data_IF_983690593319
#
_entry.id   IF_983690593319
#
_cell.length_a   1.000
_cell.length_b   1.000
_cell.length_c   1.000
_cell.angle_alpha   90.00
_cell.angle_beta   90.00
_cell.angle_gamma   90.00
#
_symmetry.space_group_name_H-M   'P 1'
#
loop_
_entity.id
_entity.type
_entity.pdbx_description
1 polymer ?
#
# COMPACT_ATOMS: atom_id res chain seq x y z
N UNK A 1 -50.49 -4.53 4.62
CA UNK A 1 -49.17 -3.33 4.38
C UNK A 1 -47.79 -4.39 4.77
N UNK A 2 -46.80 -5.11 3.47
CA UNK A 2 -45.71 -5.97 3.32
C UNK A 2 -44.80 -4.94 3.75
N UNK A 3 -43.76 -5.69 4.66
CA UNK A 3 -42.74 -5.12 5.18
C UNK A 3 -41.68 -5.19 4.41
N UNK A 4 -40.95 -3.97 3.77
CA UNK A 4 -40.29 -3.61 2.46
C UNK A 4 -38.84 -4.11 3.50
N UNK A 5 -38.39 -5.31 3.82
CA UNK A 5 -36.80 -5.69 4.63
C UNK A 5 -35.57 -5.60 3.36
N UNK A 6 -34.73 -4.70 3.75
CA UNK A 6 -33.32 -4.78 3.74
C UNK A 6 -32.43 -5.27 2.65
N UNK A 7 -32.05 -3.97 1.58
CA UNK A 7 -31.35 -3.93 1.06
C UNK A 7 -30.40 -3.29 0.97
N UNK A 8 -29.32 -2.91 1.99
CA UNK A 8 -28.30 -2.20 2.14
C UNK A 8 -27.33 -2.95 2.93
N UNK A 9 -26.80 -3.57 2.74
CA UNK A 9 -25.81 -4.85 3.31
C UNK A 9 -24.53 -5.02 2.02
N UNK A 10 -24.74 -4.87 0.95
CA UNK A 10 -23.95 -5.22 -0.36
C UNK A 10 -22.67 -3.82 -0.59
N UNK A 11 -22.14 -3.06 0.23
CA UNK A 11 -21.51 -1.62 -0.39
C UNK A 11 -20.37 -1.68 0.19
N UNK A 12 -20.61 -2.39 1.65
CA UNK A 12 -18.95 -2.59 2.76
C UNK A 12 -18.25 -3.43 2.07
N UNK A 13 -18.19 -4.63 1.35
CA UNK A 13 -17.76 -5.38 0.65
C UNK A 13 -16.21 -5.46 -0.75
N UNK A 14 -16.57 -3.75 -1.15
CA UNK A 14 -15.39 -3.77 -2.11
C UNK A 14 -14.56 -2.78 -1.81
N UNK A 15 -14.38 -2.50 -0.31
CA UNK A 15 -13.35 -1.99 -0.15
C UNK A 15 -12.26 -2.69 0.96
N UNK A 16 -12.53 -4.35 0.04
CA UNK A 16 -11.26 -5.14 0.57
C UNK A 16 -10.24 -4.83 -0.15
N UNK A 17 -9.45 -4.23 0.30
CA UNK A 17 -8.03 -3.54 -0.07
C UNK A 17 -7.55 -5.09 -0.84
N UNK A 18 -6.83 -5.28 -1.63
CA UNK A 18 -6.49 -6.60 -2.46
C UNK A 18 -4.80 -6.80 -1.45
N UNK A 19 -5.00 -6.63 -0.10
CA UNK A 19 -4.35 -7.31 0.66
C UNK A 19 -3.12 -8.28 -0.35
N UNK A 20 -2.38 -8.33 -0.38
CA UNK A 20 -0.99 -8.81 -1.30
C UNK A 20 -0.87 -10.05 -0.46
N UNK A 21 -1.94 -11.31 -0.51
CA UNK A 21 -1.82 -12.64 0.11
C UNK A 21 -0.63 -13.25 -0.43
N UNK A 22 0.17 -13.16 -1.67
CA UNK A 22 1.43 -13.67 -1.45
C UNK A 22 2.54 -14.09 -1.15
N UNK A 23 3.08 -13.11 -0.24
CA UNK A 23 4.26 -12.86 0.33
C UNK A 23 4.24 -12.51 1.69
N UNK A 24 4.49 -13.80 2.87
CA UNK A 24 4.40 -13.53 4.07
C UNK A 24 5.67 -12.99 5.05
N UNK A 25 6.18 -11.87 4.51
CA UNK A 25 7.29 -10.93 4.90
C UNK A 25 6.24 -9.94 5.10
N UNK A 26 5.18 -9.72 4.05
CA UNK A 26 4.72 -8.57 4.19
C UNK A 26 3.56 -8.07 5.58
N UNK A 27 3.46 -8.96 5.41
CA UNK A 27 2.99 -8.57 7.62
C UNK A 27 4.07 -8.84 8.45
N UNK A 28 5.22 -9.59 8.31
CA UNK A 28 6.18 -9.51 9.26
C UNK A 28 6.64 -8.26 9.09
N UNK A 29 6.59 -7.59 8.43
CA UNK A 29 7.81 -6.02 7.85
C UNK A 29 6.50 -4.85 8.59
N UNK A 30 5.25 -4.91 7.41
CA UNK A 30 4.21 -3.63 8.37
C UNK A 30 3.61 -3.76 9.31
N UNK A 31 3.63 -4.67 10.17
CA UNK A 31 2.36 -4.54 11.20
C UNK A 31 1.33 -4.34 11.05
N UNK A 32 0.30 -4.76 12.27
CA UNK A 32 -0.81 -4.77 11.98
C UNK A 32 -1.56 -2.85 11.96
N UNK A 33 -0.99 -2.08 12.15
CA UNK A 33 -0.81 -0.72 12.34
C UNK A 33 -0.97 -0.06 10.45
N UNK A 34 -0.43 -1.21 9.84
CA UNK A 34 0.11 -0.80 8.47
C UNK A 34 -1.21 -1.84 6.94
N UNK A 35 -1.47 -0.57 6.09
CA UNK A 35 -2.05 -1.59 5.49
C UNK A 35 -1.58 -1.68 3.88
N UNK A 36 -1.47 -2.98 2.88
CA UNK A 36 -0.91 -3.36 2.12
C UNK A 36 -1.65 -3.07 0.83
N UNK A 37 -0.87 -1.66 0.09
CA UNK A 37 -1.76 -1.36 -1.14
C UNK A 37 -1.02 -2.18 -2.32
N UNK A 38 -1.57 -2.39 -3.53
CA UNK A 38 -0.74 -2.59 -4.67
C UNK A 38 -0.59 -1.50 -4.99
N UNK A 39 0.40 -1.23 -5.63
CA UNK A 39 0.89 -0.43 -5.90
C UNK A 39 1.73 -0.94 -8.29
N UNK A 40 1.61 0.38 -8.64
CA UNK A 40 2.67 0.35 -10.09
C UNK A 40 3.70 0.89 -10.24
N UNK A 41 4.68 0.09 -10.81
CA UNK A 41 5.77 0.73 -10.80
C UNK A 41 6.19 2.55 -11.14
N UNK A 42 5.02 3.19 -11.84
CA UNK A 42 5.39 4.11 -12.05
C UNK A 42 4.10 5.11 -11.16
N UNK A 43 4.08 4.33 -10.23
CA UNK A 43 2.86 5.21 -9.00
C UNK A 43 3.93 6.11 -8.02
N UNK A 44 3.31 6.94 -8.15
CA UNK A 44 4.22 8.67 -7.22
C UNK A 44 3.20 9.13 -5.86
N UNK A 45 3.83 9.10 -5.30
CA UNK A 45 2.98 8.84 -3.61
C UNK A 45 3.73 10.11 -2.75
N UNK A 46 3.08 10.95 -2.17
CA UNK A 46 3.05 12.23 -1.36
C UNK A 46 3.52 10.89 0.42
N UNK A 47 5.02 11.25 0.51
CA UNK A 47 5.22 10.64 2.11
C UNK A 47 5.27 11.90 2.57
N UNK A 48 4.92 12.40 3.89
CA UNK A 48 5.16 13.20 5.09
C UNK A 48 5.93 13.37 5.78
N UNK A 49 7.00 11.96 5.37
CA UNK A 49 7.99 11.84 6.06
C UNK A 49 9.17 12.59 5.52
N UNK A 50 9.24 13.52 4.50
CA UNK A 50 10.26 13.91 3.86
C UNK A 50 10.41 13.67 2.47
N UNK A 51 9.93 12.19 2.11
CA UNK A 51 10.24 11.62 0.80
C UNK A 51 9.60 11.83 -0.31
N UNK A 52 9.90 12.88 -1.39
CA UNK A 52 8.69 12.09 -2.41
C UNK A 52 8.70 10.42 -2.79
N UNK A 53 7.77 9.47 -2.62
CA UNK A 53 7.99 8.75 -3.28
C UNK A 53 7.75 9.12 -4.86
N UNK A 54 9.15 9.12 -5.68
CA UNK A 54 9.48 9.33 -6.55
C UNK A 54 8.67 7.58 -7.49
N UNK A 55 8.43 7.44 -8.47
CA UNK A 55 7.94 6.28 -9.53
C UNK A 55 8.83 5.32 -8.80
N UNK A 56 8.43 4.27 -8.07
CA UNK A 56 8.72 2.97 -7.49
C UNK A 56 9.70 2.55 -8.65
N UNK A 57 9.86 2.67 -9.77
CA UNK A 57 11.03 2.70 -10.55
C UNK A 57 11.95 3.16 -10.27
N UNK A 58 11.97 4.22 -9.63
CA UNK A 58 13.32 5.40 -9.53
C UNK A 58 13.37 5.31 -8.43
N UNK A 59 12.79 5.18 -7.29
CA UNK A 59 13.34 4.54 -6.04
C UNK A 59 13.99 3.03 -6.19
N UNK A 60 13.60 2.25 -6.80
CA UNK A 60 14.28 1.17 -7.21
C UNK A 60 15.66 1.28 -7.87
N UNK A 61 16.17 1.96 -8.81
CA UNK A 61 17.46 2.36 -9.39
C UNK A 61 17.86 3.21 -8.37
N UNK A 62 17.60 4.24 -7.64
CA UNK A 62 18.39 4.59 -6.69
C UNK A 62 18.96 3.78 -5.17
N UNK A 63 18.30 2.52 -5.18
CA UNK A 63 18.08 1.61 -4.07
C UNK A 63 17.96 2.60 -3.15
N UNK A 64 16.64 2.92 -3.03
CA UNK A 64 15.74 3.05 -1.61
C UNK A 64 16.15 2.17 -0.33
N UNK A 65 16.37 2.35 0.60
CA UNK A 65 16.56 1.46 1.63
C UNK A 65 15.42 0.69 2.38
N UNK A 66 14.92 1.27 2.01
CA UNK A 66 12.96 0.68 2.58
C UNK A 66 12.33 -0.24 1.79
N UNK A 67 13.49 -1.10 0.52
CA UNK A 67 13.18 -2.01 -0.42
C UNK A 67 13.25 -3.07 0.04
N UNK A 68 12.17 -4.02 -0.05
CA UNK A 68 12.00 -5.25 0.59
C UNK A 68 11.59 -6.02 -1.23
N UNK A 69 12.88 -6.75 -1.21
CA UNK A 69 12.14 -7.93 -2.66
C UNK A 69 11.31 -8.92 -2.16
N UNK A 70 10.34 -8.62 -2.62
CA UNK A 70 9.31 -9.75 -2.55
C UNK A 70 9.18 -10.76 -3.53
N UNK A 71 8.52 -11.92 -3.45
CA UNK A 71 8.15 -12.87 -4.07
C UNK A 71 6.61 -13.15 -5.10
N UNK A 72 5.84 -11.81 -4.28
CA UNK A 72 5.02 -11.69 -5.12
C UNK A 72 5.57 -10.95 -6.81
N UNK A 73 4.65 -10.88 -7.81
CA UNK A 73 4.70 -10.51 -9.19
C UNK A 73 4.73 -8.86 -9.14
N UNK A 74 3.42 -8.66 -8.00
CA UNK A 74 3.22 -7.24 -7.38
C UNK A 74 3.95 -6.29 -7.26
N UNK A 75 3.80 -4.59 -7.34
CA UNK A 75 4.70 -4.27 -6.02
C UNK A 75 3.94 -3.93 -5.15
N UNK A 76 3.93 -3.78 -3.60
CA UNK A 76 3.36 -3.35 -2.76
C UNK A 76 3.82 -2.66 -2.16
N UNK A 77 2.97 -1.53 -1.17
CA UNK A 77 3.74 -0.34 -0.60
C UNK A 77 2.77 -0.40 0.75
N UNK A 78 3.47 -0.66 2.09
CA UNK A 78 3.74 -0.83 3.02
C UNK A 78 2.87 0.99 3.76
N UNK A 79 1.72 0.94 3.59
CA UNK A 79 1.23 2.36 4.54
C UNK A 79 0.63 2.30 5.80
N UNK A 80 0.85 3.58 6.24
CA UNK A 80 -0.45 4.02 7.31
C UNK A 80 -0.60 5.09 7.50
N UNK A 81 -2.28 5.53 8.13
CA UNK A 81 -2.27 6.75 8.09
C UNK A 81 -1.39 7.84 8.72
N UNK A 82 -1.24 9.22 8.03
CA UNK A 82 -0.55 10.34 8.38
C UNK A 82 -0.65 10.69 9.62
N UNK A 83 -2.08 10.81 9.76
CA UNK A 83 -2.96 11.18 10.86
C UNK A 83 -2.81 10.53 12.21
N UNK A 84 -2.23 10.57 13.22
CA UNK A 84 -2.14 10.07 14.47
C UNK A 84 -2.92 10.22 15.55
N UNK A 85 -2.89 9.35 16.34
CA UNK A 85 -3.82 9.58 17.65
C UNK A 85 -3.59 11.17 18.91
N UNK A 86 -1.95 11.01 18.63
CA UNK A 86 -1.51 12.30 19.48
C UNK A 86 -1.32 13.53 18.82
N UNK A 87 -1.86 13.56 17.47
CA UNK A 87 -1.59 15.04 16.61
C UNK A 87 -2.85 15.95 17.27
N UNK A 88 -2.51 17.04 17.15
CA UNK A 88 -3.73 18.28 17.26
C UNK A 88 -5.04 18.15 16.44
N UNK A 89 -6.27 18.58 16.25
CA UNK A 89 -7.56 18.62 15.59
C UNK A 89 -6.91 18.96 13.87
N UNK A 90 -6.56 20.22 14.19
CA UNK A 90 -5.83 20.92 13.33
C UNK A 90 -4.97 20.06 11.74
N UNK A 91 -3.96 19.76 12.94
CA UNK A 91 -2.90 18.55 12.47
C UNK A 91 -3.43 17.49 11.66
N UNK A 92 -4.49 16.38 12.34
CA UNK A 92 -4.64 15.52 11.95
C UNK A 92 -5.75 15.98 11.09
N UNK A 93 -6.45 16.41 11.07
CA UNK A 93 -7.76 16.94 9.27
C UNK A 93 -6.62 17.33 8.46
N UNK A 94 -5.63 17.78 8.31
CA UNK A 94 -5.04 18.27 7.28
C UNK A 94 -4.02 16.78 6.96
N UNK A 95 -4.25 16.28 7.68
CA UNK A 95 -3.23 14.69 6.95
C UNK A 95 -4.12 13.47 7.31
N UNK A 96 -5.60 13.82 7.27
CA UNK A 96 -6.73 13.00 7.11
C UNK A 96 -6.57 12.11 6.33
N UNK A 97 -6.32 12.14 4.77
CA UNK A 97 -6.39 11.32 3.73
C UNK A 97 -4.82 11.23 3.13
N UNK A 98 -4.16 11.59 4.17
CA UNK A 98 -2.17 11.37 3.84
C UNK A 98 -2.30 10.21 3.95
N UNK A 99 -1.20 9.18 4.02
CA UNK A 99 -0.31 8.10 3.74
C UNK A 99 1.12 8.14 3.93
N UNK A 100 1.59 7.27 5.05
CA UNK A 100 2.61 7.24 5.12
C UNK A 100 3.47 5.94 4.97
N UNK A 101 4.76 6.00 3.99
CA UNK A 101 4.94 5.03 3.21
C UNK A 101 6.30 4.26 4.13
N UNK A 102 6.39 3.22 4.31
CA UNK A 102 7.53 2.51 5.77
C UNK A 102 8.30 1.72 4.92
N UNK A 103 7.54 0.73 3.93
CA UNK A 103 8.45 -0.16 2.83
C UNK A 103 7.81 -0.71 2.06
N UNK A 104 8.52 -0.56 0.78
CA UNK A 104 8.56 -0.86 -0.93
C UNK A 104 8.73 -2.60 -1.06
N UNK A 105 7.38 -3.24 -1.11
CA UNK A 105 7.81 -4.88 -1.37
C UNK A 105 7.82 -4.45 -3.04
N UNK A 106 8.88 -4.96 -3.45
CA UNK A 106 9.65 -5.01 -5.31
C UNK A 106 9.54 -6.29 -5.42
N UNK A 107 8.77 -6.51 -6.85
CA UNK A 107 9.18 -8.13 -7.24
C UNK A 107 10.58 -8.73 -7.60
N UNK A 108 11.07 -9.51 -7.41
CA UNK A 108 12.17 -10.13 -7.50
C UNK A 108 11.93 -10.81 -9.21
N UNK A 109 12.44 -9.98 -9.81
CA UNK A 109 12.03 -10.25 -11.10
C UNK A 109 12.82 -11.63 -11.55
N UNK A 110 12.53 -12.79 -11.78
CA UNK A 110 13.10 -14.53 -12.46
C UNK A 110 12.39 -13.90 -13.40
N UNK A 111 14.11 -13.60 -13.88
CA UNK A 111 14.76 -13.68 -15.23
C UNK A 111 15.06 -14.86 -16.74
N UNK A 112 13.55 -15.57 -15.95
CA UNK A 112 13.20 -16.91 -16.43
C UNK A 112 12.10 -17.19 -17.53
N UNK A 113 11.03 -16.27 -17.35
CA UNK A 113 9.83 -16.32 -17.94
C UNK A 113 9.39 -15.00 -18.94
N UNK A 114 9.85 -15.11 -19.66
CA UNK A 114 9.98 -14.31 -21.12
C UNK A 114 9.89 -15.60 -21.85
N UNK A 115 8.67 -15.59 -21.99
CA UNK A 115 8.01 -16.77 -23.13
C UNK A 115 7.66 -15.66 -24.21
N UNK A 116 8.83 -15.83 -25.11
CA UNK A 116 8.51 -15.13 -26.25
C UNK A 116 6.88 -15.78 -26.92
N UNK A 117 6.60 -14.38 -27.38
CA UNK A 117 5.16 -14.44 -28.31
C UNK A 117 5.93 -13.63 -28.97
#
# INVERSE_FOLDING_TARGET
MKSTKLIIALALLFAAQTTAKADSRIARFCGPDHDNEVASEDDVRPNPDGFYVASLREQVSEGDPRIILSTSDEFYLCTRSAATPDMDTTKALLLMHERTVRYLFVPVIRRGTRSSS
#
